data_IF_276276206137
#
_entry.id   IF_276276206137
#
_cell.length_a   1.000
_cell.length_b   1.000
_cell.length_c   1.000
_cell.angle_alpha   90.00
_cell.angle_beta   90.00
_cell.angle_gamma   90.00
#
_symmetry.space_group_name_H-M   'P 1'
#
loop_
_entity.id
_entity.type
_entity.pdbx_description
1 polymer ?
#
# COMPACT_ATOMS: atom_id res chain seq x y z
N UNK A 1 13.80 -4.59 -5.26
CA UNK A 1 14.45 -3.37 -5.54
C UNK A 1 15.17 -2.02 -5.05
N UNK A 2 16.58 -2.58 -4.57
CA UNK A 2 17.22 -1.82 -3.90
C UNK A 2 18.20 -0.68 -5.10
N UNK A 3 17.52 -0.74 -6.26
CA UNK A 3 18.16 0.41 -6.88
C UNK A 3 18.62 1.58 -6.59
N UNK A 4 17.78 2.30 -6.09
CA UNK A 4 17.95 4.48 -5.96
C UNK A 4 18.58 4.07 -4.86
N UNK A 5 18.92 3.15 -3.41
CA UNK A 5 19.44 2.87 -2.32
C UNK A 5 20.60 2.67 -2.22
N UNK A 6 21.00 2.10 -3.31
CA UNK A 6 22.58 1.37 -3.80
C UNK A 6 23.26 2.88 -4.58
N UNK A 7 22.83 3.48 -4.83
CA UNK A 7 23.04 4.46 -6.01
C UNK A 7 23.24 5.76 -5.22
N UNK A 8 22.23 5.96 -4.21
CA UNK A 8 22.83 7.01 -2.79
C UNK A 8 23.89 6.66 -2.50
N UNK A 9 24.51 5.05 -1.67
CA UNK A 9 25.40 4.37 -0.91
C UNK A 9 26.69 4.59 -1.89
N UNK A 10 26.51 4.88 -3.26
CA UNK A 10 28.01 5.05 -3.70
C UNK A 10 28.14 6.43 -3.83
N UNK A 11 29.58 6.58 -3.19
CA UNK A 11 30.27 7.93 -3.33
C UNK A 11 30.35 8.24 -4.79
N UNK A 12 30.81 7.31 -5.79
CA UNK A 12 30.95 8.10 -7.16
C UNK A 12 30.02 7.06 -7.64
N UNK A 13 29.83 7.50 -9.28
CA UNK A 13 29.01 7.33 -10.13
C UNK A 13 29.65 6.55 -10.72
N UNK A 14 29.08 5.30 -11.22
CA UNK A 14 29.92 4.09 -12.29
C UNK A 14 30.15 4.40 -13.38
N UNK A 15 28.66 5.44 -13.30
CA UNK A 15 28.90 5.47 -15.56
C UNK A 15 29.34 7.19 -15.82
N UNK A 16 29.22 8.01 -14.73
CA UNK A 16 29.75 9.37 -15.22
C UNK A 16 31.20 9.91 -14.23
N UNK A 17 31.33 8.68 -13.04
CA UNK A 17 33.00 9.09 -12.12
C UNK A 17 32.60 10.14 -11.59
N UNK A 18 31.03 10.64 -11.70
CA UNK A 18 30.75 11.88 -10.46
C UNK A 18 30.57 11.43 -9.09
N UNK A 19 31.80 12.37 -8.46
CA UNK A 19 31.31 11.92 -6.62
C UNK A 19 30.16 12.53 -6.23
N UNK A 20 29.59 12.26 -5.32
CA UNK A 20 28.18 12.60 -4.53
C UNK A 20 28.43 12.79 -3.12
N UNK A 21 29.04 14.04 -2.46
CA UNK A 21 29.53 14.46 -1.35
C UNK A 21 28.72 13.70 0.17
N UNK A 22 27.55 13.70 -0.51
CA UNK A 22 26.52 12.99 0.62
C UNK A 22 26.26 12.04 0.72
N UNK A 23 26.39 10.68 -0.28
CA UNK A 23 25.95 9.58 -1.06
C UNK A 23 26.11 8.86 0.15
N UNK A 24 26.92 8.65 1.19
CA UNK A 24 27.35 7.82 2.16
C UNK A 24 27.08 8.16 3.06
N UNK A 25 26.41 9.02 3.47
CA UNK A 25 25.57 9.25 4.82
C UNK A 25 23.89 9.09 4.09
N UNK A 26 23.31 9.35 3.32
CA UNK A 26 21.95 9.49 2.99
C UNK A 26 21.20 7.99 2.79
N UNK A 27 20.58 7.58 3.54
CA UNK A 27 19.93 6.79 4.22
C UNK A 27 18.24 6.39 3.54
N UNK A 28 18.05 5.77 2.58
CA UNK A 28 16.42 5.74 2.01
C UNK A 28 15.69 4.77 2.63
N UNK A 29 15.01 5.43 3.51
CA UNK A 29 13.76 4.35 4.05
C UNK A 29 12.59 4.79 3.99
N UNK A 30 11.53 3.55 3.72
CA UNK A 30 10.42 3.58 3.06
C UNK A 30 9.33 4.71 4.31
N UNK A 31 8.06 5.56 3.64
CA UNK A 31 7.71 6.44 4.71
C UNK A 31 6.40 5.35 5.26
N UNK A 32 6.22 4.12 5.20
CA UNK A 32 5.28 3.19 6.10
C UNK A 32 6.63 2.31 7.12
N UNK A 33 8.00 2.33 6.94
CA UNK A 33 8.77 2.19 7.65
C UNK A 33 9.03 3.28 8.60
N UNK A 34 9.39 4.34 8.12
CA UNK A 34 9.22 5.95 9.16
C UNK A 34 7.98 5.91 9.63
N UNK A 35 6.85 5.72 9.41
CA UNK A 35 5.57 5.94 10.29
C UNK A 35 5.13 5.08 11.38
N UNK A 36 6.20 3.74 10.75
CA UNK A 36 5.83 2.79 12.01
C UNK A 36 6.89 3.07 12.92
N UNK A 37 7.93 3.05 12.71
CA UNK A 37 9.10 3.68 14.22
C UNK A 37 8.49 4.94 14.72
N UNK A 38 8.25 5.73 14.42
CA UNK A 38 7.01 6.96 15.24
C UNK A 38 6.30 6.62 15.93
N UNK A 39 5.20 5.35 15.36
CA UNK A 39 4.61 4.96 16.42
C UNK A 39 4.92 4.24 17.52
N UNK A 40 5.77 3.35 17.06
CA UNK A 40 6.43 2.65 18.16
C UNK A 40 7.51 3.50 19.33
N UNK A 41 8.35 5.07 18.60
CA UNK A 41 8.48 5.39 19.62
C UNK A 41 7.54 6.47 20.13
N UNK A 42 6.19 6.29 20.15
CA UNK A 42 5.66 7.47 20.56
C UNK A 42 5.27 9.01 20.52
N UNK A 43 5.95 8.87 19.16
CA UNK A 43 5.80 10.46 18.45
C UNK A 43 4.56 10.66 17.73
N UNK A 44 3.60 10.27 17.34
CA UNK A 44 2.83 10.16 16.95
C UNK A 44 1.82 10.23 18.24
N UNK A 45 0.19 10.79 18.13
CA UNK A 45 -0.85 10.72 19.11
C UNK A 45 -2.13 10.36 17.83
N UNK A 46 -3.02 9.82 18.01
CA UNK A 46 -4.16 9.43 17.08
C UNK A 46 -5.57 9.67 17.82
N UNK A 47 -5.95 10.08 17.24
CA UNK A 47 -7.62 10.17 17.77
C UNK A 47 -8.27 9.07 16.73
N UNK A 48 -8.45 7.36 17.18
CA UNK A 48 -8.98 6.61 16.13
C UNK A 48 -10.27 6.96 15.23
N UNK A 49 -11.31 7.38 16.74
CA UNK A 49 -12.38 7.60 16.56
C UNK A 49 -13.23 8.36 14.58
N UNK A 50 -11.90 9.21 14.84
CA UNK A 50 -12.73 9.87 13.17
C UNK A 50 -12.31 8.98 12.20
N UNK A 51 -11.63 7.57 12.16
CA UNK A 51 -11.93 6.45 11.18
C UNK A 51 -12.84 6.09 11.67
N UNK A 52 -13.68 5.61 12.88
CA UNK A 52 -14.74 4.99 13.12
C UNK A 52 -16.10 4.53 11.72
N UNK A 53 -16.50 5.30 10.99
CA UNK A 53 -16.91 5.34 9.67
C UNK A 53 -16.38 4.11 9.19
N UNK A 54 -15.12 4.02 8.79
CA UNK A 54 -13.83 3.21 7.76
C UNK A 54 -14.09 1.62 8.70
N UNK A 55 -14.69 0.57 7.92
CA UNK A 55 -14.22 -0.86 8.03
C UNK A 55 -13.27 -1.10 7.16
N UNK A 56 -11.72 -0.94 7.21
CA UNK A 56 -11.07 -1.38 6.76
C UNK A 56 -10.20 -2.54 6.58
N UNK A 57 -10.30 -3.03 4.95
CA UNK A 57 -9.14 -4.10 4.56
C UNK A 57 -7.65 -3.33 3.89
N UNK A 58 -6.99 -4.16 4.00
CA UNK A 58 -4.94 -3.86 3.78
C UNK A 58 -5.41 -4.51 2.13
N UNK A 59 -4.91 -3.84 0.99
CA UNK A 59 -4.09 -4.40 -0.50
C UNK A 59 -2.54 -4.61 -0.47
N UNK A 60 -1.73 -5.31 0.33
CA UNK A 60 -0.61 -5.45 -0.50
C UNK A 60 -0.19 -5.11 -1.47
N UNK A 61 0.82 -3.97 -1.83
CA UNK A 61 1.26 -3.53 -2.93
C UNK A 61 2.39 -4.17 -3.42
N UNK A 62 2.49 -5.07 -4.82
CA UNK A 62 3.72 -5.92 -4.71
C UNK A 62 5.42 -5.48 -4.35
N UNK A 63 5.29 -4.09 -5.29
CA UNK A 63 6.44 -3.91 -4.22
C UNK A 63 7.05 -3.66 -3.58
N UNK A 64 6.03 -3.30 -2.44
CA UNK A 64 6.21 -2.73 -1.25
C UNK A 64 6.38 -4.26 -0.01
N UNK A 65 5.40 -5.41 -0.51
CA UNK A 65 5.35 -6.51 0.23
C UNK A 65 6.42 -7.93 -0.79
N UNK A 66 6.33 -7.94 -1.36
CA UNK A 66 7.28 -8.68 -2.18
C UNK A 66 8.45 -8.56 -2.73
N UNK A 67 8.78 -7.22 -2.97
CA UNK A 67 9.83 -6.51 -3.42
C UNK A 67 10.93 -5.71 -2.11
N UNK A 68 10.53 -5.53 -1.43
CA UNK A 68 10.66 -5.10 -0.22
C UNK A 68 10.48 -5.27 1.11
N UNK A 69 9.72 -7.06 1.23
CA UNK A 69 9.40 -7.34 2.87
C UNK A 69 9.06 -6.58 3.90
N UNK A 70 7.97 -5.55 3.36
CA UNK A 70 7.03 -4.26 3.84
C UNK A 70 6.18 -5.15 4.09
N UNK A 71 5.65 -5.69 5.28
CA UNK A 71 4.28 -6.71 5.74
C UNK A 71 3.46 -6.34 6.52
N UNK A 72 4.16 -6.24 7.85
CA UNK A 72 4.01 -5.51 9.05
C UNK A 72 3.67 -4.35 9.17
N UNK A 73 4.30 -3.43 9.13
CA UNK A 73 4.78 -2.12 9.24
C UNK A 73 3.27 -1.36 8.84
N UNK A 74 2.46 -1.52 7.82
CA UNK A 74 1.15 -1.33 7.10
C UNK A 74 0.01 -1.61 8.05
N UNK A 75 -0.23 -2.98 8.29
CA UNK A 75 -0.90 -3.15 9.14
C UNK A 75 -0.63 -2.26 11.09
N UNK A 76 0.02 -2.67 11.28
CA UNK A 76 0.54 -1.88 12.77
C UNK A 76 0.09 -0.21 12.42
N UNK A 77 0.05 0.55 11.83
CA UNK A 77 0.04 1.54 11.45
C UNK A 77 -1.38 1.91 11.25
N UNK A 78 -2.34 0.59 10.39
CA UNK A 78 -3.82 0.95 10.00
C UNK A 78 -4.86 0.83 11.66
N UNK A 79 -3.91 -0.54 12.23
CA UNK A 79 -4.15 -0.59 13.92
C UNK A 79 -4.21 0.43 14.60
N UNK A 80 -3.27 1.04 14.61
CA UNK A 80 -3.09 2.44 15.66
C UNK A 80 -3.72 3.58 15.29
N UNK A 81 -4.71 3.75 13.85
CA UNK A 81 -5.04 4.57 13.26
C UNK A 81 -6.58 4.45 13.24
N UNK A 82 -6.83 3.35 13.03
CA UNK A 82 -8.57 2.66 12.88
C UNK A 82 -8.74 1.46 13.89
N UNK A 83 -10.43 1.38 14.45
CA UNK A 83 -10.77 0.47 15.19
C UNK A 83 -11.20 -0.75 14.08
N UNK A 84 -11.76 -0.36 12.81
CA UNK A 84 -12.60 -1.56 12.41
C UNK A 84 -11.40 -1.96 11.46
N UNK A 85 -10.28 -2.96 11.51
CA UNK A 85 -9.63 -3.80 10.25
C UNK A 85 -9.86 -5.03 10.23
N UNK A 86 -9.52 -5.72 8.76
CA UNK A 86 -9.93 -7.18 8.72
C UNK A 86 -8.90 -7.59 7.58
N UNK A 87 -8.69 -8.33 8.12
CA UNK A 87 -7.57 -9.31 6.94
C UNK A 87 -8.48 -9.72 5.52
N UNK A 88 -7.97 -9.65 4.62
CA UNK A 88 -8.45 -11.02 3.35
C UNK A 88 -8.28 -12.04 3.88
N UNK A 89 -8.73 -13.15 2.63
CA UNK A 89 -7.75 -14.40 3.18
C UNK A 89 -6.27 -14.66 3.02
N UNK A 90 -5.91 -15.60 3.91
CA UNK A 90 -4.84 -15.71 4.18
C UNK A 90 -3.29 -15.52 2.70
N UNK A 91 -4.33 -16.38 1.67
CA UNK A 91 -3.60 -16.95 0.20
C UNK A 91 -3.96 -15.87 -0.85
N UNK A 92 -4.63 -14.21 -0.41
CA UNK A 92 -4.44 -13.37 -0.55
C UNK A 92 -3.85 -11.99 -0.31
N UNK A 93 -3.12 -11.79 0.58
CA UNK A 93 -2.35 -11.30 1.53
C UNK A 93 -0.78 -11.39 1.71
N UNK A 94 -0.38 -10.35 2.22
CA UNK A 94 1.09 -10.26 2.27
C UNK A 94 2.29 -10.80 0.99
N UNK A 95 2.95 -11.76 1.12
CA UNK A 95 3.69 -12.52 -0.35
C UNK A 95 2.87 -12.58 -1.42
N UNK A 96 1.79 -13.79 -0.97
CA UNK A 96 0.89 -14.27 -1.67
C UNK A 96 0.15 -13.50 -2.38
N UNK A 97 0.13 -11.45 -2.16
CA UNK A 97 -0.49 -10.73 -2.69
C UNK A 97 -1.27 -10.88 -3.90
N UNK A 98 -2.79 -11.01 -3.91
CA UNK A 98 -3.08 -10.92 -5.63
C UNK A 98 -2.83 -9.06 -6.49
N UNK A 99 -2.93 -9.25 -7.60
CA UNK A 99 -2.63 -8.48 -8.48
C UNK A 99 -3.51 -7.32 -8.46
N UNK A 100 -3.32 -5.89 -8.27
CA UNK A 100 -4.68 -4.85 -8.83
C UNK A 100 -4.94 -4.63 -10.00
N UNK A 101 -4.24 -5.52 -11.23
CA UNK A 101 -4.32 -5.24 -12.46
C UNK A 101 -3.48 -4.54 -13.29
N UNK A 102 -2.71 -3.20 -12.45
CA UNK A 102 -2.24 -2.29 -12.86
C UNK A 102 -0.61 -2.22 -13.66
N UNK A 103 -0.14 -3.36 -12.94
CA UNK A 103 1.35 -3.67 -13.00
C UNK A 103 2.10 -3.33 -14.77
N UNK A 104 3.31 -3.42 -14.84
CA UNK A 104 3.80 -3.43 -16.42
C UNK A 104 3.26 -2.56 -17.31
N UNK A 105 2.71 -1.74 -16.96
CA UNK A 105 2.40 -0.41 -17.84
C UNK A 105 0.89 -0.72 -18.37
N UNK A 106 0.25 -1.66 -18.13
CA UNK A 106 -1.53 -2.50 -18.25
C UNK A 106 -1.94 -0.77 -17.72
N UNK A 107 -2.15 0.38 -17.20
CA UNK A 107 -2.74 1.06 -16.68
C UNK A 107 -2.89 2.39 -17.94
N UNK A 108 -2.56 2.11 -18.87
CA UNK A 108 -3.18 2.48 -20.56
C UNK A 108 -4.64 2.04 -20.54
N UNK A 109 -5.52 3.38 -20.80
CA UNK A 109 -6.84 3.38 -21.25
C UNK A 109 -7.47 2.19 -21.97
N UNK A 110 -6.50 1.98 -23.21
CA UNK A 110 -6.13 0.89 -23.80
C UNK A 110 -6.69 -0.82 -23.50
N UNK A 111 -5.81 -0.86 -22.22
CA UNK A 111 -5.80 -2.24 -21.50
C UNK A 111 -6.56 -2.44 -20.05
N UNK A 112 -8.08 -1.52 -20.21
CA UNK A 112 -9.28 -1.03 -19.12
C UNK A 112 -9.36 -2.87 -19.11
N UNK A 113 -9.90 -3.60 -20.28
CA UNK A 113 -10.59 -4.70 -20.07
C UNK A 113 -9.65 -5.45 -19.59
N UNK A 114 -8.28 -5.85 -19.82
CA UNK A 114 -6.96 -6.97 -19.19
C UNK A 114 -7.10 -6.55 -17.84
N UNK A 115 -6.95 -5.03 -17.45
CA UNK A 115 -6.87 -4.40 -16.34
C UNK A 115 -7.96 -5.69 -15.36
N UNK A 116 -9.21 -4.95 -15.69
CA UNK A 116 -10.62 -5.32 -14.95
C UNK A 116 -10.55 -6.43 -14.59
N UNK A 117 -10.48 -7.89 -15.63
CA UNK A 117 -10.10 -8.82 -15.53
C UNK A 117 -8.93 -9.53 -14.60
N UNK A 118 -7.68 -9.49 -15.02
CA UNK A 118 -6.18 -9.38 -14.17
C UNK A 118 -6.72 -8.94 -12.60
N UNK A 119 -7.35 -7.94 -12.41
CA UNK A 119 -7.24 -7.34 -10.84
C UNK A 119 -9.00 -8.17 -10.40
N UNK A 120 -9.92 -9.03 -11.17
CA UNK A 120 -10.79 -9.74 -10.55
C UNK A 120 -10.79 -10.39 -9.51
N UNK A 121 -9.80 -11.60 -9.41
CA UNK A 121 -9.36 -12.18 -7.95
C UNK A 121 -8.90 -11.46 -6.99
N UNK A 122 -8.66 -10.35 -6.57
CA UNK A 122 -8.33 -9.51 -5.85
C UNK A 122 -9.85 -8.60 -5.44
N UNK A 123 -10.52 -8.33 -6.27
CA UNK A 123 -11.35 -8.23 -6.18
C UNK A 123 -12.44 -9.10 -5.28
N UNK A 124 -12.54 -10.10 -5.83
CA UNK A 124 -13.43 -11.22 -4.94
C UNK A 124 -12.54 -11.50 -3.86
N UNK A 125 -10.90 -11.33 -3.37
CA UNK A 125 -10.50 -11.40 -2.06
C UNK A 125 -11.37 -10.29 -0.85
N UNK A 126 -11.57 -8.97 -1.73
CA UNK A 126 -12.21 -7.68 -1.06
C UNK A 126 -13.79 -8.01 -0.37
N UNK A 127 -14.20 -8.37 -2.01
CA UNK A 127 -15.43 -9.15 -1.43
C UNK A 127 -16.03 -9.72 -0.37
N UNK A 128 -15.41 -11.17 -0.12
CA UNK A 128 -15.43 -11.99 0.57
C UNK A 128 -15.25 -11.61 1.98
N UNK A 129 -14.55 -10.55 2.53
CA UNK A 129 -14.24 -9.59 4.05
C UNK A 129 -15.12 -8.75 3.94
N UNK A 130 -15.93 -7.93 2.12
CA UNK A 130 -17.51 -6.80 2.61
C UNK A 130 -18.41 -7.70 2.89
N UNK A 131 -18.57 -8.93 2.55
CA UNK A 131 -19.76 -9.83 2.84
C UNK A 131 -19.86 -10.15 3.79
N UNK A 132 -18.86 -10.50 4.87
CA UNK A 132 -17.98 -11.27 5.68
C UNK A 132 -18.65 -10.07 7.07
N UNK A 133 -18.05 -8.79 6.78
CA UNK A 133 -17.62 -7.98 8.15
C UNK A 133 -18.10 -6.71 7.69
N UNK A 134 -18.75 -6.70 6.65
CA UNK A 134 -18.83 -5.31 6.29
C UNK A 134 -18.12 -3.87 6.01
N UNK A 135 -16.52 -4.65 5.48
CA UNK A 135 -15.36 -4.12 4.41
C UNK A 135 -16.13 -3.00 3.91
N UNK A 136 -16.17 -1.63 3.76
CA UNK A 136 -15.93 -0.22 3.28
C UNK A 136 -15.14 0.23 2.96
N UNK A 137 -13.45 0.10 3.14
CA UNK A 137 -12.34 0.92 2.47
C UNK A 137 -11.76 -0.02 2.34
N UNK A 138 -10.55 -0.03 1.29
CA UNK A 138 -9.71 -0.61 0.57
C UNK A 138 -8.42 -0.01 1.27
N UNK A 139 -7.61 0.20 1.97
CA UNK A 139 -6.38 0.81 1.80
C UNK A 139 -5.32 0.37 1.09
N UNK A 140 -4.36 0.96 0.61
CA UNK A 140 -2.86 0.87 -0.43
C UNK A 140 -1.93 1.61 0.42
N UNK A 141 -0.85 1.45 -0.18
CA UNK A 141 0.65 2.31 -0.42
C UNK A 141 0.69 2.80 -1.92
N UNK A 142 0.52 2.07 -3.13
CA UNK A 142 1.25 1.99 -3.99
C UNK A 142 0.67 3.63 -4.61
N UNK A 143 1.00 3.89 -5.59
CA UNK A 143 0.43 5.12 -6.37
C UNK A 143 0.08 4.75 -7.71
N UNK A 144 0.47 3.93 -8.05
CA UNK A 144 -0.17 2.93 -9.29
C UNK A 144 -1.65 2.02 -8.27
N UNK A 145 -1.86 1.64 -7.41
CA UNK A 145 -2.99 1.29 -6.79
C UNK A 145 -3.99 2.03 -6.63
N UNK A 146 -3.48 3.11 -6.12
CA UNK A 146 -4.38 4.64 -6.17
C UNK A 146 -4.93 4.90 -7.10
N UNK A 147 -4.56 4.20 -8.74
CA UNK A 147 -5.08 4.55 -10.24
C UNK A 147 -6.15 3.82 -10.27
N UNK A 148 -5.63 2.31 -10.09
CA UNK A 148 -6.39 1.30 -10.81
C UNK A 148 -7.44 0.31 -9.38
N UNK A 149 -6.87 0.83 -8.46
CA UNK A 149 -8.25 -0.34 -7.52
C UNK A 149 -9.38 0.44 -7.71
N UNK A 150 -9.82 2.04 -7.58
CA UNK A 150 -10.70 2.77 -7.50
C UNK A 150 -12.09 2.09 -8.89
N UNK A 151 -11.92 1.90 -9.93
CA UNK A 151 -12.27 1.96 -11.11
C UNK A 151 -13.03 0.29 -11.22
N UNK A 152 -11.67 -0.53 -10.46
CA UNK A 152 -11.65 -1.91 -10.13
C UNK A 152 -12.84 -2.25 -9.26
N UNK A 153 -12.94 -1.50 -7.79
CA UNK A 153 -13.86 -1.39 -6.59
C UNK A 153 -15.77 -1.01 -7.36
N UNK A 154 -15.40 -0.38 -8.01
CA UNK A 154 -16.47 0.52 -8.39
C UNK A 154 -17.23 -0.34 -9.28
N UNK A 155 -16.34 -1.70 -10.34
CA UNK A 155 -17.24 -2.04 -11.11
C UNK A 155 -17.52 -3.92 -10.54
N UNK A 156 -16.59 -4.40 -9.47
CA UNK A 156 -16.55 -5.61 -9.00
C UNK A 156 -17.23 -5.42 -7.59
N UNK A 157 -16.70 -4.49 -6.90
CA UNK A 157 -17.44 -4.49 -5.52
C UNK A 157 -17.68 -3.17 -5.35
N UNK A 158 -18.85 -2.14 -6.13
CA UNK A 158 -19.71 -1.51 -5.88
C UNK A 158 -19.89 -0.57 -4.20
N UNK A 159 -19.10 0.84 -3.27
CA UNK A 159 -19.74 0.81 -2.39
C UNK A 159 -17.90 0.72 -1.90
N UNK A 160 -17.35 0.15 -2.29
CA UNK A 160 -15.55 -0.25 -1.40
C UNK A 160 -15.11 0.81 -1.78
N UNK A 161 -14.60 1.79 -0.55
CA UNK A 161 -13.45 2.82 -1.18
C UNK A 161 -12.31 2.61 -1.53
N UNK A 162 -11.57 3.49 -2.01
CA UNK A 162 -10.03 3.16 -2.11
C UNK A 162 -9.52 4.00 -1.35
N UNK A 163 -8.61 4.48 -0.65
CA UNK A 163 -7.59 4.60 0.14
C UNK A 163 -6.16 4.46 0.52
N UNK A 164 -5.45 5.80 0.61
CA UNK A 164 -3.98 5.59 1.00
C UNK A 164 -3.93 5.23 2.57
N UNK A 165 -2.51 4.42 3.17
CA UNK A 165 -2.63 4.36 4.53
C UNK A 165 -2.07 5.68 5.30
N UNK A 166 -1.81 6.20 4.22
CA UNK A 166 -1.24 7.83 5.35
C UNK A 166 -2.11 8.89 5.15
N UNK A 167 -3.13 8.67 4.53
CA UNK A 167 -4.45 9.23 4.13
C UNK A 167 -5.36 9.08 5.41
N UNK A 168 -5.30 7.88 5.90
CA UNK A 168 -6.51 7.51 7.39
C UNK A 168 -5.17 7.65 8.39
N UNK A 169 -3.81 7.61 8.43
CA UNK A 169 -2.61 8.84 9.43
C UNK A 169 -3.53 9.90 9.68
N UNK A 170 -3.27 10.98 8.65
CA UNK A 170 -3.34 11.96 8.52
C UNK A 170 -4.99 12.27 8.89
N UNK A 171 -6.04 11.77 8.96
CA UNK A 171 -6.80 11.59 9.34
C UNK A 171 -7.21 11.36 10.51
N UNK A 172 -6.35 10.69 10.96
CA UNK A 172 -6.73 10.53 12.74
C UNK A 172 -5.35 11.26 13.35
N UNK A 173 -4.84 11.93 12.77
CA UNK A 173 -3.70 13.07 13.54
C UNK A 173 -4.76 14.32 14.00
#
# INVERSE_FOLDING_TARGET
WNGPADWLEVPVSPITGTKFENAASTKMIHIIEFTADLIHHNKLKFDKSRNDDLIVTFHDSCNTSRGMGILDEPREIIKAVCNNFYEMPEETIREKTLCCGGGAGLNAGENMELRMRGGFPRAEAVRSVRDRFGVNTLANICAIDRVVLPPLMDYWVPGTRVTGVHELVANAL
#
